data_IF_601812970986
#
_entry.id   IF_601812970986
#
_cell.length_a   1.000
_cell.length_b   1.000
_cell.length_c   1.000
_cell.angle_alpha   90.00
_cell.angle_beta   90.00
_cell.angle_gamma   90.00
#
_symmetry.space_group_name_H-M   'P 1'
#
loop_
_entity.id
_entity.type
_entity.pdbx_description
1 polymer ?
#
# COMPACT_ATOMS: atom_id res chain seq x y z
N UNK A 1 -0.68 -18.04 -2.60
CA UNK A 1 -1.46 -19.44 -2.33
C UNK A 1 -1.08 -20.02 -3.35
N UNK A 2 -0.32 -21.56 -3.12
CA UNK A 2 -0.12 -22.28 -4.26
C UNK A 2 -1.17 -23.02 -4.39
N UNK A 3 -2.15 -23.93 -3.44
CA UNK A 3 -3.18 -24.50 -3.82
C UNK A 3 -4.56 -23.61 -3.49
N UNK A 4 -5.24 -23.78 -4.54
CA UNK A 4 -6.69 -23.03 -4.75
C UNK A 4 -7.73 -23.05 -3.76
N UNK A 5 -7.73 -24.11 -2.90
CA UNK A 5 -8.65 -24.14 -1.63
C UNK A 5 -7.95 -23.22 -0.40
N UNK A 6 -7.25 -23.28 -0.52
CA UNK A 6 -6.47 -21.86 0.10
C UNK A 6 -6.35 -20.56 -0.17
N UNK A 7 -6.01 -20.06 -1.52
CA UNK A 7 -6.33 -18.95 -1.76
C UNK A 7 -7.94 -18.04 -1.76
N UNK A 8 -8.77 -19.40 -1.80
CA UNK A 8 -10.29 -19.26 -1.77
C UNK A 8 -10.13 -18.81 -0.46
N UNK A 9 -9.39 -18.78 0.42
CA UNK A 9 -10.18 -19.26 1.73
C UNK A 9 -9.49 -17.76 2.22
N UNK A 10 -8.06 -17.57 2.19
CA UNK A 10 -7.55 -16.17 2.53
C UNK A 10 -8.17 -14.94 1.33
N UNK A 11 -8.55 -15.28 0.26
CA UNK A 11 -9.11 -14.25 -0.24
C UNK A 11 -10.47 -13.92 0.47
N UNK A 12 -10.97 -14.28 0.96
CA UNK A 12 -12.01 -14.27 2.06
C UNK A 12 -11.81 -13.46 3.36
N UNK A 13 -11.17 -14.17 3.74
CA UNK A 13 -9.92 -13.78 5.14
C UNK A 13 -9.72 -11.87 5.17
N UNK A 14 -8.89 -11.66 3.73
CA UNK A 14 -8.83 -10.39 3.62
C UNK A 14 -8.93 -9.69 2.53
N UNK A 15 -10.38 -9.44 2.56
CA UNK A 15 -11.59 -8.58 2.25
C UNK A 15 -11.33 -7.78 3.02
N UNK A 16 -10.98 -5.97 2.34
CA UNK A 16 -10.78 -4.72 2.44
C UNK A 16 -9.15 -4.15 2.59
N UNK A 17 -8.22 -5.57 2.37
CA UNK A 17 -6.62 -5.41 2.39
C UNK A 17 -6.45 -3.99 1.83
N UNK A 18 -6.61 -4.32 0.79
CA UNK A 18 -6.32 -3.13 -0.14
C UNK A 18 -6.44 -1.75 0.05
N UNK A 19 -7.29 -1.34 1.52
CA UNK A 19 -7.23 0.02 2.05
C UNK A 19 -6.49 0.16 3.03
N UNK A 20 -5.97 -1.26 3.32
CA UNK A 20 -5.14 -1.23 4.91
C UNK A 20 -3.79 -0.80 4.52
N UNK A 21 -3.17 -1.25 3.10
CA UNK A 21 -1.82 -0.68 3.02
C UNK A 21 -1.42 0.64 3.34
N UNK A 22 -0.77 1.07 3.95
CA UNK A 22 -0.61 2.31 4.31
C UNK A 22 1.22 2.16 3.80
N UNK A 23 1.52 3.96 3.34
CA UNK A 23 2.69 4.23 3.65
C UNK A 23 3.27 5.40 4.07
N UNK A 24 4.25 5.77 4.72
CA UNK A 24 5.27 6.96 5.63
C UNK A 24 6.26 7.37 5.32
N UNK A 25 5.96 8.81 5.00
CA UNK A 25 7.65 9.38 4.78
C UNK A 25 8.09 10.17 5.87
N UNK A 26 9.45 9.85 6.36
CA UNK A 26 9.66 10.13 7.70
C UNK A 26 8.91 9.90 8.85
N UNK A 27 8.89 11.27 9.57
CA UNK A 27 7.65 11.35 10.83
C UNK A 27 6.47 12.11 10.61
N UNK A 28 6.15 11.93 9.46
CA UNK A 28 4.88 12.10 8.38
C UNK A 28 4.43 11.62 9.10
N UNK A 29 2.89 11.58 8.48
CA UNK A 29 1.15 11.05 8.73
C UNK A 29 1.25 9.78 8.24
N UNK A 30 0.63 8.64 8.75
CA UNK A 30 0.35 7.57 7.58
C UNK A 30 -0.72 7.88 6.40
N UNK A 31 -0.25 7.46 5.34
CA UNK A 31 -1.02 8.00 3.41
C UNK A 31 -1.79 6.50 3.70
N UNK A 32 -2.76 6.17 3.17
CA UNK A 32 -3.85 5.69 2.80
C UNK A 32 -3.93 5.66 1.68
N UNK A 33 -4.27 4.51 0.74
CA UNK A 33 -4.31 4.09 -0.83
C UNK A 33 -5.87 4.53 -1.11
N UNK A 34 -5.78 5.12 -2.49
CA UNK A 34 -7.25 5.03 -3.12
C UNK A 34 -6.54 3.34 -3.71
N UNK A 35 -7.45 2.65 -3.80
CA UNK A 35 -7.57 1.22 -4.09
C UNK A 35 -8.93 1.24 -5.35
N UNK A 36 -8.07 0.82 -6.78
CA UNK A 36 -9.24 -0.17 -7.54
C UNK A 36 -9.98 0.90 -8.11
N UNK A 37 -9.74 2.78 -8.14
CA UNK A 37 -10.45 3.54 -8.60
C UNK A 37 -10.97 3.40 -10.06
N UNK A 38 -10.21 2.67 -10.59
CA UNK A 38 -10.54 2.17 -11.97
C UNK A 38 -11.53 1.10 -12.12
N UNK A 39 -11.85 0.58 -11.17
CA UNK A 39 -13.02 -0.40 -11.07
C UNK A 39 -14.74 0.49 -10.48
N UNK A 40 -15.74 0.13 -11.12
CA UNK A 40 -17.12 0.28 -10.59
C UNK A 40 -17.10 -0.17 -9.16
N UNK A 41 -17.55 0.22 -7.67
CA UNK A 41 -17.84 0.09 -6.65
C UNK A 41 -18.68 -0.85 -6.61
N UNK A 42 -19.05 -1.59 -6.98
CA UNK A 42 -20.36 -2.78 -7.03
C UNK A 42 -19.83 -4.42 -6.73
N UNK A 43 -18.51 -4.09 -6.55
CA UNK A 43 -17.79 -5.01 -6.51
C UNK A 43 -17.18 -5.00 -5.00
N UNK A 44 -17.45 -4.63 -4.14
CA UNK A 44 -17.16 -4.51 -2.61
C UNK A 44 -17.38 -5.69 -1.81
N UNK A 45 -18.07 -7.04 -2.13
CA UNK A 45 -17.78 -7.93 -1.62
C UNK A 45 -16.88 -8.93 -1.93
N UNK A 46 -15.75 -8.68 -2.18
CA UNK A 46 -14.52 -10.19 -2.79
C UNK A 46 -13.76 -9.33 -2.99
N UNK A 47 -12.33 -9.38 -2.01
CA UNK A 47 -11.32 -9.65 -2.22
C UNK A 47 -10.78 -10.08 -3.54
N UNK A 48 -9.67 -9.17 -4.50
CA UNK A 48 -9.37 -9.70 -5.89
C UNK A 48 -7.55 -10.28 -5.01
N UNK A 49 -7.76 -11.20 -6.33
CA UNK A 49 -5.83 -11.90 -5.85
C UNK A 49 -4.86 -10.35 -6.61
N UNK A 50 -5.38 -9.23 -7.04
CA UNK A 50 -4.59 -8.17 -7.56
C UNK A 50 -5.39 -7.04 -7.03
N UNK A 51 -4.71 -6.11 -7.27
CA UNK A 51 -5.39 -4.85 -7.16
C UNK A 51 -4.74 -3.50 -7.38
N UNK A 52 -4.76 -2.24 -7.66
CA UNK A 52 -4.17 -1.20 -8.55
C UNK A 52 -4.42 -0.24 -7.14
N UNK A 53 -2.91 0.58 -6.23
CA UNK A 53 -3.31 0.95 -5.29
C UNK A 53 -2.37 2.53 -5.89
N UNK A 54 -3.07 4.19 -5.53
CA UNK A 54 -2.55 4.72 -5.77
C UNK A 54 -2.27 6.06 -4.52
N UNK A 55 -1.33 6.39 -4.48
CA UNK A 55 -0.96 7.09 -3.03
C UNK A 55 -1.01 8.65 -3.61
N UNK A 56 -1.53 9.11 -2.63
CA UNK A 56 -1.68 10.99 -2.80
C UNK A 56 -0.65 11.41 -1.83
N UNK A 57 0.97 11.94 -2.27
CA UNK A 57 1.79 12.28 -0.78
C UNK A 57 2.05 13.87 -1.40
N UNK A 58 1.50 14.17 -0.19
CA UNK A 58 1.36 16.11 -0.15
C UNK A 58 2.98 16.12 -0.45
N UNK A 59 2.87 18.17 -0.12
CA UNK A 59 4.31 18.54 -1.40
C UNK A 59 5.44 18.27 0.09
N UNK A 60 4.89 18.34 1.74
CA UNK A 60 6.21 18.03 2.38
C UNK A 60 6.57 16.61 1.82
N UNK A 61 5.67 15.75 1.93
CA UNK A 61 6.08 14.37 1.70
C UNK A 61 6.99 14.05 1.17
N UNK A 62 6.61 14.68 -0.52
CA UNK A 62 7.25 14.54 -1.73
C UNK A 62 8.57 15.33 -1.44
N UNK A 63 8.26 16.38 -1.21
CA UNK A 63 9.65 17.28 -0.55
C UNK A 63 10.73 16.24 0.64
N UNK A 64 10.18 15.60 1.76
CA UNK A 64 10.71 14.78 2.89
C UNK A 64 11.53 13.69 1.64
N UNK A 65 10.76 12.83 0.91
CA UNK A 65 11.37 11.79 0.30
C UNK A 65 12.77 11.78 -0.88
N UNK A 66 11.89 13.35 -1.43
CA UNK A 66 13.05 13.85 -2.21
C UNK A 66 14.60 13.99 -1.59
N UNK A 67 14.19 14.73 -0.28
CA UNK A 67 15.56 14.61 0.76
C UNK A 67 16.32 13.58 1.47
N UNK A 68 15.52 12.15 0.60
CA UNK A 68 16.33 11.11 1.51
C UNK A 68 15.30 10.68 2.66
N UNK A 69 14.61 11.00 3.02
CA UNK A 69 14.44 10.64 4.45
C UNK A 69 13.04 8.97 4.37
N UNK A 70 13.40 8.12 5.32
CA UNK A 70 12.73 6.54 5.41
C UNK A 70 11.37 6.65 4.61
N UNK A 71 11.09 5.86 3.77
CA UNK A 71 9.97 5.52 3.26
C UNK A 71 9.39 4.04 3.93
N UNK A 72 8.20 3.92 4.83
CA UNK A 72 7.80 2.79 5.22
C UNK A 72 6.66 2.29 4.59
N UNK A 73 6.51 1.27 4.60
CA UNK A 73 4.84 0.64 4.49
C UNK A 73 4.60 0.08 5.49
N UNK A 74 3.36 -0.17 5.70
CA UNK A 74 3.05 -1.28 6.59
C UNK A 74 1.12 -1.82 6.29
N UNK A 75 0.69 -2.60 6.77
CA UNK A 75 -0.54 -3.19 7.11
C UNK A 75 -1.25 -3.24 8.02
N UNK A 76 -2.19 -2.77 8.27
CA UNK A 76 -2.98 -2.62 9.52
C UNK A 76 -4.72 -3.28 8.70
N UNK A 77 -4.23 -4.71 8.65
CA UNK A 77 -5.62 -5.54 8.56
C UNK A 77 -5.57 -6.83 9.56
N UNK A 78 -6.49 -7.11 10.53
CA UNK A 78 -6.62 -7.90 11.27
C UNK A 78 -6.13 -9.26 10.70
N UNK A 79 -6.66 -10.13 9.83
CA UNK A 79 -6.08 -11.16 9.20
C UNK A 79 -5.09 -11.27 8.32
N UNK A 80 -3.95 -10.29 8.23
CA UNK A 80 -2.78 -9.92 8.23
C UNK A 80 -1.97 -8.86 8.87
N UNK A 81 -1.41 -9.86 10.42
CA UNK A 81 -0.31 -8.92 11.05
C UNK A 81 0.95 -9.00 10.18
N UNK A 82 1.81 -7.77 9.90
CA UNK A 82 3.05 -7.79 9.47
C UNK A 82 3.95 -6.53 10.06
N UNK A 83 4.92 -6.61 10.62
CA UNK A 83 5.67 -5.44 11.06
C UNK A 83 5.46 -4.69 9.73
N UNK A 84 5.46 -3.24 10.21
CA UNK A 84 6.39 -2.21 8.94
C UNK A 84 7.32 -2.25 8.27
N UNK A 85 7.42 -2.20 6.94
CA UNK A 85 9.02 -2.26 6.76
C UNK A 85 9.57 -1.40 5.98
N UNK A 86 10.54 -0.94 6.61
CA UNK A 86 11.32 0.56 5.56
C UNK A 86 12.23 -0.23 4.31
N UNK A 87 11.57 0.98 3.40
CA UNK A 87 11.99 0.92 1.86
C UNK A 87 13.20 0.72 2.00
N UNK A 88 14.34 -0.59 1.35
CA UNK A 88 15.54 -1.20 0.79
C UNK A 88 15.80 0.37 0.07
N UNK A 89 17.28 1.34 0.03
CA UNK A 89 17.42 2.24 -0.68
C UNK A 89 17.20 2.08 -2.41
N UNK A 90 17.48 1.24 -3.30
CA UNK A 90 17.29 0.59 -4.39
C UNK A 90 15.67 0.91 -4.61
N UNK A 91 15.18 0.71 -3.80
CA UNK A 91 13.38 0.60 -4.36
C UNK A 91 13.00 1.86 -3.53
N UNK A 92 13.74 2.44 -3.32
CA UNK A 92 13.29 4.12 -2.18
C UNK A 92 13.43 5.02 -3.14
N UNK A 93 14.71 4.97 -4.11
CA UNK A 93 15.72 5.38 -5.16
C UNK A 93 14.56 5.87 -6.31
N UNK A 94 14.31 4.63 -6.69
CA UNK A 94 13.28 4.60 -7.75
C UNK A 94 12.10 4.95 -7.65
N UNK A 95 11.04 4.97 -6.24
CA UNK A 95 10.06 5.58 -6.40
C UNK A 95 10.24 7.19 -5.98
N UNK A 96 10.84 7.50 -5.75
CA UNK A 96 11.45 9.18 -5.62
C UNK A 96 11.38 9.66 -6.71
N UNK A 97 12.25 8.41 -7.33
CA UNK A 97 12.47 9.52 -9.08
C UNK A 97 11.07 9.29 -10.06
N UNK A 98 10.43 8.94 -9.35
CA UNK A 98 8.70 8.80 -10.08
C UNK A 98 7.83 10.19 -9.49
N UNK A 99 7.99 10.41 -8.56
CA UNK A 99 7.71 12.00 -7.82
C UNK A 99 8.22 13.39 -8.84
N UNK A 100 6.77 13.39 -9.44
CA UNK A 100 7.12 14.87 -10.06
C UNK A 100 7.40 15.91 -8.40
N UNK A 101 7.77 17.47 -9.37
CA UNK A 101 7.81 18.27 -8.11
C UNK A 101 6.67 19.15 -7.85
#
# INVERSE_FOLDING_TARGET
YGDIDERRRRLADLVGIEDKIWVQVGDGQKIWPIADEDMDRSKEDKTAAVHFMRYELTDVDRAAAKAGMEIVFGVEHVAYPSEPVVLPEVSKAALVADLSD
#
